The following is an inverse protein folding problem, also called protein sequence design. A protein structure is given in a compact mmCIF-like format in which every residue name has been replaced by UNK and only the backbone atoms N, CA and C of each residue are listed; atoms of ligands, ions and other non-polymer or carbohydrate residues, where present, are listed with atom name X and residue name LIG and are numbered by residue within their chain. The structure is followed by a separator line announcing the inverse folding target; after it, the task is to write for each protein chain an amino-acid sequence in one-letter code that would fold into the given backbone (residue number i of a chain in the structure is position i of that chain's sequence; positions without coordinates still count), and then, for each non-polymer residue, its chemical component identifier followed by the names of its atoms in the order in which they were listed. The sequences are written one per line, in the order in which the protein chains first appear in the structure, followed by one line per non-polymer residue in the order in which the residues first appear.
data_IF_724708146056
#
_entry.id   IF_724708146056
#
_cell.length_a   1.000
_cell.length_b   1.000
_cell.length_c   1.000
_cell.angle_alpha   90.00
_cell.angle_beta   90.00
_cell.angle_gamma   90.00
#
_symmetry.space_group_name_H-M   'P 1'
#
loop_
_entity.id
_entity.type
_entity.pdbx_description
1 polymer ?
#
# COMPACT_ATOMS: atom_id res chain seq x y z
N UNK A 1 49.16 -17.77 70.51
CA UNK A 1 48.27 -17.46 71.49
C UNK A 1 46.63 -16.92 70.86
N UNK A 2 45.96 -18.17 70.89
CA UNK A 2 44.66 -18.22 70.27
C UNK A 2 44.43 -18.27 69.03
N UNK A 3 43.53 -19.65 68.44
CA UNK A 3 42.81 -19.84 67.25
C UNK A 3 41.27 -19.44 67.64
N UNK A 4 40.64 -19.27 66.64
CA UNK A 4 39.22 -19.66 66.20
C UNK A 4 38.75 -19.30 64.55
N UNK A 5 38.23 -20.38 64.43
CA UNK A 5 37.65 -20.57 63.27
C UNK A 5 36.05 -19.76 62.73
N UNK A 6 35.99 -20.07 61.65
CA UNK A 6 34.60 -19.76 60.62
C UNK A 6 34.42 -18.67 60.15
N UNK A 7 34.18 -18.14 58.71
CA UNK A 7 32.48 -19.18 57.77
C UNK A 7 31.07 -18.90 58.01
N UNK A 8 30.77 -18.43 56.79
CA UNK A 8 29.43 -18.07 56.07
C UNK A 8 29.13 -17.08 55.21
N UNK A 9 28.67 -17.59 54.14
CA UNK A 9 28.36 -16.35 53.34
C UNK A 9 26.82 -15.32 53.74
N UNK A 10 26.80 -14.59 53.27
CA UNK A 10 25.52 -14.11 53.12
C UNK A 10 25.01 -13.14 51.58
N UNK A 11 24.00 -13.06 50.75
CA UNK A 11 23.77 -12.39 49.58
C UNK A 11 23.15 -11.58 50.19
N UNK A 12 23.40 -10.39 48.79
CA UNK A 12 22.02 -9.14 48.56
C UNK A 12 22.81 -7.52 48.22
N UNK A 13 22.55 -7.32 47.49
CA UNK A 13 21.42 -6.50 46.66
C UNK A 13 21.52 -5.55 45.83
N UNK A 14 20.29 -5.74 45.00
CA UNK A 14 20.43 -5.04 43.74
C UNK A 14 20.10 -3.89 43.80
N UNK A 15 20.67 -2.87 43.46
CA UNK A 15 20.42 -1.21 43.05
C UNK A 15 20.34 -0.83 41.67
N UNK A 16 18.57 -0.70 41.13
CA UNK A 16 18.62 0.04 40.20
C UNK A 16 18.33 1.36 39.98
N UNK A 17 19.53 2.09 38.90
CA UNK A 17 19.87 3.19 38.72
C UNK A 17 18.69 3.76 37.42
N UNK A 18 17.57 3.99 37.41
CA UNK A 18 16.39 3.88 36.42
C UNK A 18 17.54 5.94 35.74
N UNK A 19 17.54 6.30 34.85
CA UNK A 19 18.16 7.33 34.17
C UNK A 19 16.59 7.51 33.24
N UNK A 20 15.91 8.40 33.61
CA UNK A 20 14.82 9.24 32.16
C UNK A 20 15.60 10.12 31.89
N UNK A 21 15.97 9.71 30.71
CA UNK A 21 16.05 11.04 29.21
C UNK A 21 15.16 11.08 28.49
N UNK A 22 14.16 12.08 28.58
CA UNK A 22 13.02 12.15 27.80
C UNK A 22 13.58 13.60 26.82
N UNK A 23 13.69 13.06 25.39
CA UNK A 23 14.52 13.62 24.62
C UNK A 23 12.86 13.81 23.77
N UNK A 24 12.48 15.19 23.74
CA UNK A 24 11.63 15.85 22.54
C UNK A 24 11.63 15.23 21.33
N UNK A 25 11.08 14.49 20.63
CA UNK A 25 10.61 14.10 19.34
C UNK A 25 9.97 15.51 18.89
N UNK A 26 11.00 16.22 18.11
CA UNK A 26 10.43 17.04 16.80
C UNK A 26 10.33 16.27 15.52
N UNK A 27 9.04 15.39 15.53
CA UNK A 27 8.89 14.95 14.10
C UNK A 27 8.61 15.85 12.97
N UNK A 28 9.85 16.22 12.29
CA UNK A 28 9.71 16.80 10.85
C UNK A 28 8.71 15.65 9.79
N UNK A 29 7.50 15.25 9.96
CA UNK A 29 7.04 14.95 8.55
C UNK A 29 7.46 15.00 7.41
N UNK A 30 8.47 15.56 7.27
CA UNK A 30 8.97 15.19 5.53
C UNK A 30 7.96 14.48 5.01
N UNK A 31 7.35 14.40 3.64
CA UNK A 31 7.16 13.01 3.46
C UNK A 31 8.04 12.61 2.02
N UNK A 32 9.34 11.80 2.80
CA UNK A 32 10.47 10.88 1.85
C UNK A 32 10.00 10.30 1.07
N UNK A 33 9.26 10.71 -0.33
CA UNK A 33 9.16 9.49 -0.53
C UNK A 33 10.36 8.24 -0.97
N UNK A 34 9.39 7.10 -0.60
CA UNK A 34 10.27 6.11 -0.32
C UNK A 34 11.28 5.67 -1.22
N UNK A 35 12.08 5.29 -1.57
CA UNK A 35 12.67 5.00 -2.39
C UNK A 35 11.90 3.46 -3.29
N UNK A 36 11.66 3.53 -4.28
CA UNK A 36 10.81 2.36 -5.13
C UNK A 36 11.47 1.04 -4.66
N UNK A 37 10.70 -0.12 -3.66
CA UNK A 37 11.24 -1.11 -3.15
C UNK A 37 11.34 -2.29 -4.68
N UNK A 38 12.53 -3.01 -4.33
CA UNK A 38 12.67 -3.90 -5.05
C UNK A 38 11.42 -5.41 -5.67
N UNK A 39 11.06 -5.19 -4.27
CA UNK A 39 9.56 -6.06 -4.46
C UNK A 39 8.51 -5.45 -5.44
N UNK A 40 8.39 -3.87 -5.02
CA UNK A 40 7.19 -3.04 -6.12
C UNK A 40 7.78 -3.16 -7.47
N UNK A 41 8.84 -3.21 -7.92
CA UNK A 41 9.31 -3.49 -9.07
C UNK A 41 8.75 -4.65 -10.16
N UNK A 42 8.95 -5.72 -9.01
CA UNK A 42 8.62 -6.64 -9.57
C UNK A 42 7.09 -7.40 -9.57
N UNK A 43 6.27 -6.36 -9.00
CA UNK A 43 5.35 -6.30 -8.89
C UNK A 43 4.13 -5.46 -10.01
N UNK A 44 4.82 -4.61 -10.01
CA UNK A 44 4.83 -3.61 -11.07
C UNK A 44 5.07 -4.26 -12.69
N UNK A 45 5.96 -5.20 -12.85
CA UNK A 45 6.41 -6.07 -13.82
C UNK A 45 5.07 -6.74 -14.09
N UNK A 46 5.09 -7.45 -13.59
CA UNK A 46 3.89 -8.33 -12.67
C UNK A 46 2.13 -7.47 -13.88
N UNK A 47 2.26 -6.83 -13.28
CA UNK A 47 0.86 -5.51 -13.76
C UNK A 47 0.62 -5.22 -15.08
N UNK A 48 2.39 -5.30 -15.65
CA UNK A 48 2.43 -4.60 -16.70
C UNK A 48 0.98 -5.05 -18.57
N UNK A 49 0.85 -4.61 -19.31
CA UNK A 49 0.25 -4.89 -20.00
C UNK A 49 -1.31 -4.69 -20.08
N UNK A 50 -2.22 -5.42 -20.82
CA UNK A 50 -3.69 -4.93 -20.62
C UNK A 50 -4.50 -5.53 -19.96
N UNK A 51 -5.77 -5.26 -19.18
CA UNK A 51 -6.27 -5.84 -18.09
C UNK A 51 -7.96 -5.50 -18.79
N UNK A 52 -8.62 -6.54 -18.45
CA UNK A 52 -10.14 -6.13 -18.67
C UNK A 52 -11.23 -6.40 -17.82
N UNK A 53 -12.08 -5.22 -17.75
CA UNK A 53 -13.01 -5.59 -16.66
C UNK A 53 -14.66 -5.15 -17.38
N UNK A 54 -15.70 -5.90 -16.86
CA UNK A 54 -16.69 -5.65 -17.28
C UNK A 54 -17.94 -5.36 -16.48
N UNK A 55 -18.80 -4.48 -16.19
CA UNK A 55 -19.86 -3.65 -15.64
C UNK A 55 -21.16 -4.06 -16.74
N UNK A 56 -22.15 -3.46 -15.80
CA UNK A 56 -23.08 -3.09 -17.03
C UNK A 56 -23.12 -2.08 -17.69
N UNK A 57 -22.07 -1.34 -17.93
CA UNK A 57 -21.65 -0.33 -18.71
C UNK A 57 -20.74 -0.34 -19.94
N UNK A 58 -20.51 -1.58 -19.59
CA UNK A 58 -19.68 -2.60 -20.77
C UNK A 58 -17.69 -2.86 -20.42
N UNK A 59 -17.30 -3.63 -21.47
CA UNK A 59 -15.94 -3.84 -21.66
C UNK A 59 -15.28 -2.50 -21.00
N UNK A 60 -14.18 -2.49 -19.77
CA UNK A 60 -12.95 -1.44 -19.75
C UNK A 60 -11.74 -2.36 -20.06
N UNK A 61 -11.20 -1.01 -20.79
CA UNK A 61 -9.79 -1.62 -20.64
C UNK A 61 -8.98 -1.05 -20.49
N UNK A 62 -7.91 -1.46 -19.50
CA UNK A 62 -6.82 -1.17 -18.26
C UNK A 62 -5.46 -1.16 -18.95
N UNK A 63 -4.70 -0.05 -19.25
CA UNK A 63 -3.46 -0.47 -19.88
C UNK A 63 -2.12 0.09 -18.96
N UNK A 64 -1.64 -1.13 -18.40
CA UNK A 64 -0.52 -0.74 -18.12
C UNK A 64 0.81 -0.24 -18.66
N UNK A 65 1.81 0.47 -18.05
CA UNK A 65 2.93 1.07 -19.01
C UNK A 65 4.15 1.84 -17.58
N UNK A 66 4.66 0.91 -17.23
CA UNK A 66 5.55 1.41 -16.55
C UNK A 66 4.45 1.24 -15.20
N UNK A 67 4.59 2.97 -14.93
CA UNK A 67 3.74 3.35 -13.33
C UNK A 67 2.84 4.61 -14.13
N UNK A 68 2.31 4.63 -15.58
CA UNK A 68 0.99 4.78 -16.21
C UNK A 68 0.14 3.58 -16.26
N UNK A 69 -1.06 4.38 -15.88
CA UNK A 69 -2.20 3.40 -16.30
C UNK A 69 -3.27 4.57 -16.83
N UNK A 70 -3.57 3.57 -18.38
CA UNK A 70 -5.16 4.44 -18.94
C UNK A 70 -5.61 3.28 -18.90
N UNK A 71 -7.51 4.18 -18.44
CA UNK A 71 -8.17 3.31 -18.35
C UNK A 71 -9.85 3.71 -19.49
N UNK A 72 -9.65 3.03 -20.58
CA UNK A 72 -10.92 3.76 -21.82
C UNK A 72 -12.09 2.43 -21.34
N UNK A 73 -12.59 3.08 -21.19
CA UNK A 73 -14.43 2.55 -20.80
C UNK A 73 -15.53 3.54 -21.99
N UNK A 74 -17.04 2.54 -22.05
CA UNK A 74 -17.35 3.25 -22.87
C UNK A 74 -17.87 4.60 -22.47
N UNK A 75 -17.61 5.20 -21.35
CA UNK A 75 -18.29 6.03 -21.16
C UNK A 75 -17.29 7.46 -20.36
N UNK A 76 -15.87 6.90 -19.98
CA UNK A 76 -15.00 7.34 -19.25
C UNK A 76 -13.61 7.07 -19.66
N UNK A 77 -12.85 7.90 -19.87
CA UNK A 77 -11.46 7.82 -20.06
C UNK A 77 -10.76 8.53 -19.10
N UNK A 78 -9.83 7.88 -18.44
CA UNK A 78 -8.60 8.33 -17.56
C UNK A 78 -7.21 7.92 -17.69
N UNK A 79 -6.13 9.19 -17.38
CA UNK A 79 -4.97 8.60 -17.19
C UNK A 79 -4.39 8.91 -15.57
N UNK A 80 -3.94 8.35 -15.18
CA UNK A 80 -2.96 8.00 -13.82
C UNK A 80 -1.57 7.57 -13.86
N UNK A 81 -0.64 8.09 -12.64
CA UNK A 81 0.13 8.25 -12.21
C UNK A 81 -0.17 7.12 -11.34
N UNK A 82 0.31 5.59 -11.20
CA UNK A 82 0.36 4.73 -9.87
C UNK A 82 1.47 4.49 -8.99
N UNK A 83 1.37 4.16 -7.50
CA UNK A 83 2.16 3.54 -6.67
C UNK A 83 1.38 2.02 -6.18
N UNK A 84 3.01 1.32 -6.21
CA UNK A 84 2.43 0.16 -5.29
C UNK A 84 3.50 0.21 -4.36
N UNK A 85 2.79 -0.15 -3.12
CA UNK A 85 3.47 -0.89 -2.18
C UNK A 85 3.26 -2.57 -1.68
N UNK A 86 4.06 -3.12 -1.90
CA UNK A 86 3.78 -4.42 -2.05
C UNK A 86 4.42 -5.50 -0.79
N UNK A 87 4.91 -4.24 0.46
CA UNK A 87 5.31 -4.75 1.59
C UNK A 87 4.11 -4.29 2.53
N UNK A 88 3.02 -3.35 2.20
CA UNK A 88 1.88 -3.30 2.76
C UNK A 88 0.79 -3.76 3.52
N UNK A 89 0.40 -4.02 4.32
CA UNK A 89 -0.40 -5.02 5.78
C UNK A 89 -1.77 -4.29 6.38
N UNK A 90 -2.89 -4.97 6.18
CA UNK A 90 -3.31 -6.49 5.59
C UNK A 90 -2.75 -6.69 4.01
N UNK A 91 -3.14 -5.72 3.46
CA UNK A 91 -3.13 -5.94 2.17
C UNK A 91 -2.24 -4.84 1.72
N UNK A 92 -1.58 -5.51 0.05
CA UNK A 92 -0.51 -4.07 -0.61
C UNK A 92 -1.06 -3.22 -1.47
N UNK A 93 -0.80 -1.76 -0.91
CA UNK A 93 -1.45 -1.39 -1.53
C UNK A 93 -1.09 -0.60 -2.86
N UNK A 94 -1.85 0.25 -3.53
CA UNK A 94 -2.25 0.51 -4.88
C UNK A 94 -2.90 2.08 -5.06
N UNK A 95 -2.56 2.88 -4.77
CA UNK A 95 -2.30 4.22 -5.09
C UNK A 95 -2.57 5.13 -6.72
N UNK A 96 -3.32 5.82 -6.64
CA UNK A 96 -3.95 6.48 -8.22
C UNK A 96 -3.56 7.95 -7.92
N UNK A 97 -2.98 8.22 -8.93
CA UNK A 97 -2.82 10.11 -8.89
C UNK A 97 -3.17 10.31 -10.14
N UNK A 98 -4.52 11.07 -10.80
CA UNK A 98 -5.00 11.20 -11.70
C UNK A 98 -3.86 12.35 -12.95
N UNK A 99 -3.46 12.50 -13.84
CA UNK A 99 -2.45 13.18 -14.35
C UNK A 99 -3.06 14.50 -14.56
N UNK A 100 -2.30 16.04 -14.94
CA UNK A 100 -3.60 17.19 -15.00
C UNK A 100 -4.09 16.78 -16.13
N UNK A 101 -3.96 16.14 -17.56
CA UNK A 101 -4.18 15.94 -18.66
C UNK A 101 -5.09 15.02 -18.59
N UNK A 102 -5.47 14.35 -17.39
CA UNK A 102 -6.33 13.29 -17.28
C UNK A 102 -7.91 13.44 -17.23
N UNK A 103 -8.83 13.24 -18.45
CA UNK A 103 -10.64 14.19 -19.39
C UNK A 103 -11.27 14.03 -17.82
N UNK A 104 -11.33 13.20 -16.80
CA UNK A 104 -12.85 13.03 -16.28
C UNK A 104 -12.19 13.54 -14.26
N UNK A 105 -10.62 13.60 -14.29
CA UNK A 105 -10.45 13.61 -12.76
C UNK A 105 -9.15 14.35 -12.64
N UNK A 106 -9.14 15.14 -13.18
CA UNK A 106 -7.30 16.04 -13.32
C UNK A 106 -6.96 16.43 -11.95
N UNK A 107 -5.60 15.88 -11.58
CA UNK A 107 -5.05 15.64 -10.17
C UNK A 107 -5.64 15.57 -8.75
N UNK A 108 -6.77 14.05 -9.15
CA UNK A 108 -7.60 13.73 -7.91
C UNK A 108 -6.65 12.80 -7.38
N UNK A 109 -6.34 12.18 -6.29
CA UNK A 109 -5.56 11.10 -5.94
C UNK A 109 -6.63 10.31 -5.13
N UNK A 110 -6.51 9.10 -5.11
CA UNK A 110 -7.42 8.20 -4.56
C UNK A 110 -6.24 6.53 -3.89
N UNK A 111 -6.26 6.33 -3.00
CA UNK A 111 -5.85 5.09 -1.64
C UNK A 111 -6.77 3.92 -2.07
N UNK A 112 -6.06 2.88 -2.51
CA UNK A 112 -6.78 1.51 -2.73
C UNK A 112 -5.45 0.55 -2.58
N UNK A 113 -5.98 -0.89 -2.49
CA UNK A 113 -5.21 -1.80 -2.14
C UNK A 113 -5.69 -2.45 -3.71
N UNK A 114 -4.46 -3.88 -3.31
CA UNK A 114 -4.82 -4.98 -4.64
C UNK A 114 -3.86 -5.85 -4.50
N UNK A 115 -4.53 -7.03 -5.18
CA UNK A 115 -4.33 -8.88 -4.90
C UNK A 115 -3.81 -8.84 -6.63
N UNK A 116 -3.25 -10.01 -6.78
CA UNK A 116 -3.21 -11.23 -7.40
C UNK A 116 -3.96 -12.41 -7.53
N UNK A 117 -5.00 -12.89 -8.24
CA UNK A 117 -5.13 -14.47 -7.94
C UNK A 117 -5.31 -15.08 -8.90
N UNK A 118 -3.40 -15.37 -9.11
CA UNK A 118 -2.95 -16.18 -10.35
C UNK A 118 -2.41 -14.88 -10.82
N UNK A 119 -1.78 -15.29 -12.68
CA UNK A 119 -1.71 -14.83 -13.52
C UNK A 119 -2.08 -13.70 -14.18
N UNK A 120 -3.66 -14.60 -14.44
CA UNK A 120 -4.59 -13.36 -15.51
C UNK A 120 -5.68 -12.93 -14.64
N UNK A 121 -5.55 -13.00 -13.31
CA UNK A 121 -6.44 -12.31 -12.41
C UNK A 121 -6.11 -11.26 -11.44
N UNK A 122 -6.38 -9.52 -11.73
CA UNK A 122 -5.75 -8.79 -10.78
C UNK A 122 -7.09 -8.51 -10.04
N UNK A 123 -7.40 -8.07 -8.65
CA UNK A 123 -8.31 -7.43 -8.28
C UNK A 123 -7.81 -6.11 -7.62
N UNK A 124 -8.32 -4.70 -8.06
CA UNK A 124 -7.94 -3.79 -7.11
C UNK A 124 -8.93 -2.75 -6.72
N UNK A 125 -8.51 -2.51 -5.54
CA UNK A 125 -10.10 -1.81 -4.63
C UNK A 125 -9.32 -0.06 -4.15
N UNK A 126 -10.28 1.05 -4.94
CA UNK A 126 -9.86 2.00 -4.38
C UNK A 126 -11.22 3.18 -3.79
N UNK A 127 -10.71 3.63 -2.64
CA UNK A 127 -11.54 4.72 -2.40
C UNK A 127 -12.16 5.90 -2.94
N UNK A 128 -12.77 6.65 -2.97
CA UNK A 128 -12.87 8.21 -3.71
C UNK A 128 -12.13 8.72 -3.45
N UNK A 129 -11.73 10.12 -3.47
CA UNK A 129 -10.72 11.26 -3.69
C UNK A 129 -10.75 11.36 -2.10
N UNK A 130 -10.18 11.76 -1.10
CA UNK A 130 -10.07 12.46 -0.02
C UNK A 130 -10.61 11.17 1.11
N UNK A 131 -11.01 10.19 1.07
CA UNK A 131 -11.56 9.04 1.56
C UNK A 131 -10.33 8.39 2.50
N UNK A 132 -10.64 7.41 2.90
CA UNK A 132 -9.42 6.84 3.90
C UNK A 132 -9.11 5.41 2.68
N UNK A 133 -8.10 4.44 3.12
CA UNK A 133 -8.04 3.23 1.99
C UNK A 133 -8.74 2.23 2.37
N UNK A 134 -9.20 1.56 1.25
CA UNK A 134 -10.30 0.59 1.59
C UNK A 134 -9.50 -0.68 2.38
N UNK A 135 -10.19 -1.17 3.62
CA UNK A 135 -9.68 -1.99 4.77
C UNK A 135 -9.69 -3.51 4.32
N UNK A 136 -10.62 -3.29 3.05
CA UNK A 136 -11.04 -5.36 2.15
C UNK A 136 -11.64 -4.74 0.77
N UNK A 137 -11.72 -5.68 0.28
CA UNK A 137 -12.08 -5.90 -1.40
C UNK A 137 -13.72 -5.80 -0.97
N UNK A 138 -14.43 -4.76 -0.50
CA UNK A 138 -15.54 -4.31 -0.71
C UNK A 138 -15.91 -3.27 -1.59
N UNK A 139 -17.51 -3.45 -2.18
CA UNK A 139 -17.99 -2.35 -2.79
C UNK A 139 -18.49 -1.27 -1.90
N UNK A 140 -18.12 -0.26 -1.44
CA UNK A 140 -19.70 0.60 -0.50
C UNK A 140 -20.13 2.00 -1.18
N UNK A 141 -21.13 1.75 -1.49
CA UNK A 141 -21.99 2.68 -2.64
C UNK A 141 -21.05 4.56 -2.23
N UNK A 142 -20.37 4.78 -3.16
CA UNK A 142 -19.99 6.19 -3.11
C UNK A 142 -18.61 6.53 -2.36
N UNK A 143 -18.35 4.81 -1.56
CA UNK A 143 -17.09 5.06 -0.89
C UNK A 143 -15.60 4.22 -1.97
N UNK A 144 -16.03 2.90 -1.98
CA UNK A 144 -15.10 2.42 -2.63
C UNK A 144 -15.82 1.72 -3.61
N UNK A 145 -14.40 1.24 -4.73
CA UNK A 145 -14.32 0.80 -6.44
C UNK A 145 -13.78 -0.71 -6.47
N UNK A 146 -14.42 -1.41 -6.53
CA UNK A 146 -13.57 -3.19 -6.40
C UNK A 146 -13.95 -2.81 -7.94
N UNK A 147 -12.84 -3.59 -8.76
CA UNK A 147 -12.15 -4.27 -10.02
C UNK A 147 -11.71 -5.71 -10.34
N UNK A 148 -12.27 -6.38 -10.94
CA UNK A 148 -12.10 -8.03 -11.18
C UNK A 148 -11.46 -7.54 -12.56
N UNK A 149 -10.17 -7.40 -12.69
CA UNK A 149 -9.38 -7.51 -14.07
C UNK A 149 -9.04 -8.61 -14.27
N UNK A 150 -9.02 -8.75 -15.85
CA UNK A 150 -8.50 -10.21 -16.62
C UNK A 150 -7.50 -10.09 -17.71
N UNK A 151 -7.00 -10.80 -18.23
CA UNK A 151 -6.33 -10.92 -18.89
C UNK A 151 -6.75 -11.63 -20.56
N UNK A 152 -6.99 -11.52 -21.32
CA UNK A 152 -7.17 -12.51 -22.65
C UNK A 152 -6.20 -13.64 -22.74
N UNK A 153 -7.06 -14.56 -22.69
CA UNK A 153 -5.82 -15.81 -22.70
C UNK A 153 -5.47 -15.82 -24.62
N UNK A 154 -3.88 -15.47 -24.38
CA UNK A 154 -3.38 -16.08 -25.98
C UNK A 154 -3.68 -16.86 -26.92
#
# INVERSE_FOLDING_TARGET
MLIVHHFRHRVGSLMLVTFVCATLATSNHATRAQPPDPNSNDQLIAMQGVWYSTDSSGETRWTFKGNLLEVDSPTRDYKFRITLDAQAKPHKHFDFEALEDSPNSPGAKSLGIYKFDGPQKLFICFAVPGASRPKAFANEMFETFVFELSRRPD
#
